data_IF_114730844222
#
_entry.id   IF_114730844222
#
_cell.length_a   1.000
_cell.length_b   1.000
_cell.length_c   1.000
_cell.angle_alpha   90.00
_cell.angle_beta   90.00
_cell.angle_gamma   90.00
#
_symmetry.space_group_name_H-M   'P 1'
#
loop_
_entity.id
_entity.type
_entity.pdbx_description
1 polymer ?
#
# COMPACT_ATOMS: atom_id res chain seq x y z
N UNK A 1 -2.83 2.72 6.90
CA UNK A 1 -3.02 1.52 7.80
C UNK A 1 -4.01 2.04 8.38
N UNK A 2 -3.94 2.77 8.99
CA UNK A 2 -5.25 3.06 10.15
C UNK A 2 -6.42 2.60 9.57
N UNK A 3 -6.96 3.08 8.44
CA UNK A 3 -8.77 2.45 8.01
C UNK A 3 -8.64 0.87 7.94
N UNK A 4 -7.19 0.47 6.88
CA UNK A 4 -7.59 -0.93 6.58
C UNK A 4 -7.40 -1.77 8.08
N UNK A 5 -6.81 -1.33 9.14
CA UNK A 5 -6.66 -2.19 10.53
C UNK A 5 -8.66 -2.36 11.26
N UNK A 6 -8.98 -0.49 10.87
CA UNK A 6 -10.24 -0.55 11.54
C UNK A 6 -11.40 -1.30 10.82
N UNK A 7 -11.41 -1.45 9.45
CA UNK A 7 -12.25 -2.42 8.34
C UNK A 7 -11.65 -3.95 8.59
N UNK A 8 -10.86 -4.29 9.11
CA UNK A 8 -10.13 -5.61 9.95
C UNK A 8 -11.22 -5.70 11.05
N UNK A 9 -10.79 -5.25 11.66
CA UNK A 9 -11.95 -5.05 13.14
C UNK A 9 -13.32 -5.02 12.81
N UNK A 10 -13.80 -4.29 12.33
CA UNK A 10 -15.59 -4.44 11.89
C UNK A 10 -15.21 -5.74 11.06
N UNK A 11 -14.82 -6.57 9.99
CA UNK A 11 -15.21 -7.93 9.32
C UNK A 11 -15.41 -8.62 10.44
N UNK A 12 -14.21 -8.99 11.46
CA UNK A 12 -13.85 -9.69 12.30
C UNK A 12 -14.92 -9.63 14.02
N UNK A 13 -15.62 -8.17 13.30
CA UNK A 13 -16.22 -8.49 15.14
C UNK A 13 -17.73 -9.26 15.34
N UNK A 14 -17.88 -10.05 14.26
CA UNK A 14 -19.07 -10.86 14.18
C UNK A 14 -20.93 -10.22 14.58
N UNK A 15 -20.51 -8.96 14.46
CA UNK A 15 -21.97 -7.87 14.85
C UNK A 15 -22.29 -7.55 13.47
N UNK A 16 -21.84 -7.91 12.48
CA UNK A 16 -22.56 -7.60 11.17
C UNK A 16 -22.67 -9.28 9.84
N UNK A 17 -23.28 -9.21 9.36
CA UNK A 17 -23.44 -10.23 7.78
C UNK A 17 -22.38 -9.25 6.78
N UNK A 18 -22.26 -8.23 6.94
CA UNK A 18 -21.61 -7.65 5.99
C UNK A 18 -21.06 -6.24 6.67
N UNK A 19 -20.13 -5.52 5.54
CA UNK A 19 -19.18 -4.41 5.81
C UNK A 19 -19.11 -3.51 4.90
N UNK A 20 -18.98 -2.30 4.79
CA UNK A 20 -18.52 -1.24 3.29
C UNK A 20 -17.72 -0.68 3.69
N UNK A 21 -16.76 -0.76 2.83
CA UNK A 21 -14.83 -0.50 3.20
C UNK A 21 -15.01 1.06 2.88
N UNK A 22 -15.95 2.06 3.22
CA UNK A 22 -15.89 3.20 2.61
C UNK A 22 -14.58 4.58 2.75
N UNK A 23 -13.94 4.33 4.20
CA UNK A 23 -12.78 5.04 4.37
C UNK A 23 -11.85 4.50 4.06
N UNK A 24 -11.54 3.09 3.80
CA UNK A 24 -10.78 2.12 2.94
C UNK A 24 -10.61 3.33 1.31
N UNK A 25 -11.36 2.62 0.43
CA UNK A 25 -11.96 3.03 -0.50
C UNK A 25 -11.42 4.62 -0.55
N UNK A 26 -12.07 5.67 0.40
CA UNK A 26 -11.40 6.84 0.37
C UNK A 26 -9.78 7.20 0.04
N UNK A 27 -9.38 6.39 1.09
CA UNK A 27 -8.03 6.82 0.89
C UNK A 27 -7.28 5.85 -0.15
N UNK A 28 -7.97 4.76 -0.72
CA UNK A 28 -7.17 3.74 -2.02
C UNK A 28 -7.30 5.36 -3.23
N UNK A 29 -8.12 5.76 -3.29
CA UNK A 29 -8.74 6.34 -4.03
C UNK A 29 -7.58 8.13 -4.24
N UNK A 30 -7.44 8.25 -2.94
CA UNK A 30 -6.79 9.58 -2.52
C UNK A 30 -5.12 9.08 -3.09
N UNK A 31 -4.78 7.87 -2.29
CA UNK A 31 -3.09 7.70 -2.39
C UNK A 31 -2.76 6.87 -3.95
N UNK A 32 -3.60 6.34 -4.82
CA UNK A 32 -3.99 5.19 -5.64
C UNK A 32 -4.70 5.57 -6.81
N UNK A 33 -5.22 6.82 -7.22
CA UNK A 33 -6.24 7.05 -8.17
C UNK A 33 -6.61 6.57 -9.45
N UNK A 34 -5.80 5.54 -9.69
CA UNK A 34 -6.23 4.78 -10.91
C UNK A 34 -6.97 3.69 -10.16
N UNK A 35 -7.63 3.55 -9.08
CA UNK A 35 -8.73 3.04 -8.08
C UNK A 35 -9.97 3.64 -8.05
N UNK A 36 -9.58 5.09 -8.34
CA UNK A 36 -10.51 5.70 -8.16
C UNK A 36 -11.76 6.03 -9.38
N UNK A 37 -12.56 4.89 -9.47
CA UNK A 37 -13.86 4.75 -10.07
C UNK A 37 -14.66 3.45 -10.15
N UNK A 38 -15.43 3.10 -10.91
CA UNK A 38 -16.13 2.06 -11.03
C UNK A 38 -16.11 1.12 -11.63
N UNK A 39 -14.97 1.37 -12.82
CA UNK A 39 -14.57 0.29 -13.79
C UNK A 39 -13.79 -0.82 -12.88
N UNK A 40 -14.04 -2.34 -13.59
CA UNK A 40 -13.49 -3.02 -13.18
C UNK A 40 -12.03 -3.06 -13.73
N UNK A 41 -11.41 -3.70 -12.32
CA UNK A 41 -9.87 -3.49 -11.98
C UNK A 41 -9.44 -4.79 -11.77
N UNK A 42 -7.57 -5.07 -12.03
CA UNK A 42 -7.04 -5.95 -11.69
C UNK A 42 -6.58 -6.22 -10.34
N UNK A 43 -7.49 -7.23 -10.15
CA UNK A 43 -7.02 -7.87 -8.42
C UNK A 43 -5.19 -7.85 -7.87
N UNK A 44 -4.86 -8.37 -8.74
CA UNK A 44 -3.47 -8.34 -8.27
C UNK A 44 -2.74 -6.95 -8.00
N UNK A 45 -3.09 -6.00 -9.49
CA UNK A 45 -2.41 -4.76 -8.86
C UNK A 45 -3.03 -4.00 -7.49
N UNK A 46 -4.22 -4.14 -7.40
CA UNK A 46 -4.61 -3.56 -6.21
C UNK A 46 -3.94 -4.57 -4.19
N UNK A 47 -4.00 -5.79 -4.97
CA UNK A 47 -2.89 -6.60 -3.92
C UNK A 47 -1.70 -5.86 -3.61
N UNK A 48 -0.43 -5.99 -4.77
CA UNK A 48 0.06 -5.68 -4.72
C UNK A 48 0.28 -3.91 -4.14
N UNK A 49 -0.09 -3.70 -4.89
CA UNK A 49 -0.44 -1.63 -4.20
C UNK A 49 -0.74 -1.95 -2.60
N UNK A 50 -1.51 -2.41 -1.81
CA UNK A 50 -2.09 -2.51 -0.71
C UNK A 50 -1.14 -3.13 0.09
N UNK A 51 -0.26 -3.98 -0.12
CA UNK A 51 0.86 -4.87 0.47
C UNK A 51 2.25 -3.66 0.64
N UNK A 52 2.44 -3.32 -0.58
CA UNK A 52 3.12 -1.85 -0.50
C UNK A 52 2.90 -0.97 0.29
N UNK A 53 1.71 -0.40 0.26
CA UNK A 53 1.47 0.82 1.03
C UNK A 53 1.13 0.50 2.71
N UNK A 54 0.42 -0.53 3.30
CA UNK A 54 1.11 -1.34 4.13
C UNK A 54 2.20 -1.42 5.26
N UNK A 55 3.02 -2.26 4.09
CA UNK A 55 4.51 -1.70 4.60
C UNK A 55 4.94 -0.75 4.70
N UNK A 56 4.97 0.01 3.78
CA UNK A 56 5.51 1.34 3.81
C UNK A 56 5.02 2.39 4.92
N UNK A 57 3.46 2.15 5.45
CA UNK A 57 2.87 2.87 6.84
C UNK A 57 3.44 2.39 8.10
N UNK A 58 3.76 1.19 7.96
CA UNK A 58 3.99 -0.14 9.13
C UNK A 58 5.50 0.21 9.29
N UNK A 59 6.32 0.64 8.45
CA UNK A 59 7.87 0.47 8.37
C UNK A 59 8.37 1.07 9.66
N UNK A 60 9.16 0.29 10.26
CA UNK A 60 10.00 0.89 11.61
C UNK A 60 11.18 1.86 11.13
N UNK A 61 11.76 1.52 10.42
CA UNK A 61 13.17 2.27 9.21
C UNK A 61 12.37 3.57 8.82
N UNK A 62 12.41 4.61 9.69
CA UNK A 62 11.79 5.88 9.24
C UNK A 62 13.24 6.57 8.36
N UNK A 63 14.15 6.80 8.87
CA UNK A 63 15.78 7.24 8.23
C UNK A 63 15.74 5.69 7.18
N UNK A 64 15.42 5.55 5.36
CA UNK A 64 16.23 4.27 4.83
C UNK A 64 17.61 5.07 4.49
N UNK A 65 18.06 3.88 5.25
CA UNK A 65 19.64 4.24 4.67
C UNK A 65 19.89 4.04 3.14
N UNK A 66 20.63 4.91 2.88
CA UNK A 66 21.24 4.56 1.29
C UNK A 66 21.79 3.52 0.86
N UNK A 67 21.59 2.86 0.04
CA UNK A 67 21.78 1.42 -0.15
C UNK A 67 22.02 1.74 -1.83
N UNK A 68 23.61 2.02 -1.95
CA UNK A 68 23.91 2.05 -3.84
C UNK A 68 23.31 0.95 -4.22
N UNK A 69 22.64 1.22 -5.35
CA UNK A 69 22.11 -0.17 -5.87
C UNK A 69 22.95 -0.21 -7.09
N UNK A 70 23.87 -1.42 -6.59
CA UNK A 70 24.75 -2.26 -7.68
C UNK A 70 23.94 -2.35 -9.07
N UNK A 71 24.68 -1.85 -9.99
CA UNK A 71 23.87 -2.16 -11.85
C UNK A 71 24.61 -3.89 -11.54
N UNK A 72 23.60 -4.56 -12.12
CA UNK A 72 23.84 -6.25 -12.92
C UNK A 72 25.25 -6.51 -13.03
N UNK A 73 25.90 -5.64 -13.48
CA UNK A 73 27.88 -5.79 -13.65
C UNK A 73 28.35 -5.70 -12.43
N UNK A 74 27.61 -5.01 -11.33
CA UNK A 74 28.63 -5.02 -10.10
C UNK A 74 29.55 -3.61 -9.95
N UNK A 75 29.30 -2.78 -11.02
CA UNK A 75 29.90 -1.39 -10.81
C UNK A 75 29.34 -0.72 -10.27
N UNK A 76 29.46 0.16 -9.46
CA UNK A 76 29.08 1.21 -8.60
C UNK A 76 28.91 2.54 -9.56
N UNK A 77 27.82 3.02 -10.01
CA UNK A 77 27.81 3.89 -10.34
C UNK A 77 27.84 4.88 -9.80
N UNK A 78 28.74 5.92 -9.56
CA UNK A 78 28.55 7.41 -8.82
C UNK A 78 27.72 8.18 -9.11
N UNK A 79 26.84 8.45 -8.65
CA UNK A 79 26.02 9.85 -9.47
C UNK A 79 25.56 10.35 -7.96
N UNK A 80 26.53 10.76 -7.36
CA UNK A 80 26.90 12.44 -6.70
C UNK A 80 26.79 13.22 -7.30
N UNK A 81 25.48 14.04 -7.44
CA UNK A 81 24.95 15.60 -7.91
C UNK A 81 23.25 15.47 -7.44
#
# INVERSE_FOLDING_TARGET
AKAYGDLIREIWSGKSSFCTPKSLNQNVARYAPQFSGFSQLDSLEFMSFLLDSLHEDLNLVKKKPYVEKKDDDGKLTDSAL
#
